data_IF_347109801680
#
_entry.id   IF_347109801680
#
_cell.length_a   1.000
_cell.length_b   1.000
_cell.length_c   1.000
_cell.angle_alpha   90.00
_cell.angle_beta   90.00
_cell.angle_gamma   90.00
#
_symmetry.space_group_name_H-M   'P 1'
#
loop_
_entity.id
_entity.type
_entity.pdbx_description
1 polymer ?
#
# COMPACT_ATOMS: atom_id res chain seq x y z
N UNK A 1 -18.00 2.65 3.33
CA UNK A 1 -17.15 2.42 2.25
C UNK A 1 -16.11 2.70 3.00
N UNK A 2 -15.31 1.92 3.40
CA UNK A 2 -13.97 2.28 3.96
C UNK A 2 -13.22 2.49 2.68
N UNK A 3 -12.23 3.74 2.51
CA UNK A 3 -11.59 3.83 1.54
C UNK A 3 -9.97 3.43 1.75
N UNK A 4 -9.83 3.89 3.38
CA UNK A 4 -8.11 3.60 3.97
C UNK A 4 -8.26 2.43 4.69
N UNK A 5 -6.81 1.97 4.13
CA UNK A 5 -5.99 1.44 4.80
C UNK A 5 -5.01 1.55 5.61
N UNK A 6 -4.65 1.05 6.82
CA UNK A 6 -3.72 1.05 7.65
C UNK A 6 -2.64 0.35 7.39
N UNK A 7 -1.32 0.90 7.40
CA UNK A 7 0.09 0.05 6.63
C UNK A 7 0.56 -0.07 7.77
N UNK A 8 0.89 -1.49 7.98
CA UNK A 8 1.92 -1.94 9.45
C UNK A 8 3.09 -2.50 8.60
N UNK A 9 4.44 -2.30 9.03
CA UNK A 9 5.52 -3.09 9.41
C UNK A 9 6.14 -3.37 11.11
N UNK A 10 6.22 -5.13 10.91
CA UNK A 10 6.90 -5.26 12.30
C UNK A 10 5.75 -4.71 13.51
N UNK A 11 4.30 -5.01 13.45
CA UNK A 11 3.69 -3.94 14.65
C UNK A 11 3.20 -2.37 14.90
N UNK A 12 4.40 -1.29 13.98
CA UNK A 12 4.12 0.09 13.69
C UNK A 12 3.37 0.08 12.86
N UNK A 13 2.29 1.02 12.58
CA UNK A 13 2.22 1.96 11.69
C UNK A 13 3.09 2.63 10.73
N UNK A 14 3.53 2.19 9.97
CA UNK A 14 4.08 2.62 8.75
C UNK A 14 3.81 4.41 7.82
N UNK A 15 1.96 3.99 7.53
CA UNK A 15 1.69 4.72 6.90
C UNK A 15 -0.11 4.57 6.21
N UNK A 16 -0.12 4.97 5.52
CA UNK A 16 -1.57 4.92 5.22
C UNK A 16 -1.95 4.61 3.80
N UNK A 17 -2.93 3.78 3.15
CA UNK A 17 -3.42 3.35 1.66
C UNK A 17 -4.39 4.08 2.12
N UNK A 18 -4.98 4.78 0.91
CA UNK A 18 -6.13 5.28 0.27
C UNK A 18 -6.71 5.18 -1.34
N UNK A 19 -8.00 4.51 -1.26
CA UNK A 19 -8.31 4.71 -2.86
C UNK A 19 -9.01 6.02 -2.78
N UNK A 20 -8.31 6.47 -3.87
CA UNK A 20 -9.16 8.26 -4.22
C UNK A 20 -10.46 7.72 -5.38
N UNK A 21 -11.13 8.80 -5.23
CA UNK A 21 -11.82 8.84 -6.36
C UNK A 21 -11.56 8.45 -8.43
N UNK A 22 -12.23 7.11 -8.68
CA UNK A 22 -11.95 6.90 -9.90
C UNK A 22 -10.87 5.91 -9.55
N UNK A 23 -10.41 4.90 -8.39
CA UNK A 23 -9.75 3.70 -8.15
C UNK A 23 -8.30 4.33 -8.07
N UNK A 24 -8.05 5.38 -8.18
CA UNK A 24 -6.40 5.90 -7.75
C UNK A 24 -5.92 5.52 -6.68
N UNK A 25 -4.87 4.53 -6.46
CA UNK A 25 -4.32 4.57 -5.55
C UNK A 25 -3.38 4.96 -4.63
N UNK A 26 -3.00 5.22 -3.47
CA UNK A 26 -1.68 6.65 -2.70
C UNK A 26 -1.27 5.69 -1.79
N UNK A 27 -0.67 5.65 -1.23
CA UNK A 27 0.05 5.24 -0.64
C UNK A 27 0.76 6.76 0.74
N UNK A 28 0.83 6.87 1.54
CA UNK A 28 1.72 7.96 2.44
C UNK A 28 2.13 8.00 3.74
N UNK A 29 3.40 7.86 3.50
CA UNK A 29 4.30 7.08 4.62
C UNK A 29 4.01 8.24 5.89
N UNK A 30 4.14 7.48 7.27
CA UNK A 30 4.12 8.33 8.16
C UNK A 30 5.13 9.47 8.66
N UNK A 31 5.19 10.61 8.82
CA UNK A 31 6.48 11.67 9.22
C UNK A 31 6.98 10.91 9.55
N UNK A 32 6.64 10.56 10.76
CA UNK A 32 7.29 10.02 12.26
C UNK A 32 8.44 8.51 11.44
N UNK A 33 7.74 7.67 10.84
CA UNK A 33 8.49 6.72 10.30
C UNK A 33 9.65 6.85 9.12
N UNK A 34 9.40 7.81 8.55
CA UNK A 34 10.46 8.57 7.53
C UNK A 34 11.74 8.91 8.07
N UNK A 35 11.29 9.72 9.52
CA UNK A 35 12.48 10.33 10.24
C UNK A 35 13.01 9.40 11.01
N UNK A 36 12.73 8.26 10.97
CA UNK A 36 13.28 7.24 12.40
C UNK A 36 14.49 6.75 11.81
N UNK A 37 15.20 6.20 13.24
CA UNK A 37 16.36 5.46 12.70
C UNK A 37 16.29 3.90 12.54
N UNK A 38 17.01 3.44 11.40
CA UNK A 38 16.38 2.68 11.06
C UNK A 38 15.03 1.89 10.25
N UNK A 39 14.36 3.01 9.34
CA UNK A 39 13.28 3.46 8.73
C UNK A 39 13.87 2.56 7.00
N UNK A 40 12.63 1.53 6.71
CA UNK A 40 12.27 0.91 5.91
C UNK A 40 11.93 1.18 4.51
N UNK A 41 11.97 1.40 3.10
CA UNK A 41 10.85 1.00 2.52
C UNK A 41 10.24 -0.09 2.66
N UNK A 42 8.27 0.36 2.51
CA UNK A 42 7.76 -0.99 1.76
C UNK A 42 7.80 -1.37 0.43
N UNK A 43 8.65 -0.61 0.02
CA UNK A 43 9.06 -1.70 -2.02
C UNK A 43 10.18 -0.55 -2.01
N UNK A 44 10.92 -1.15 -2.87
CA UNK A 44 12.25 -0.07 -3.27
C UNK A 44 11.55 0.55 -4.30
N UNK A 45 10.41 0.43 -5.39
CA UNK A 45 9.65 1.39 -5.96
C UNK A 45 9.25 2.32 -5.63
N UNK A 46 9.14 2.78 -4.05
CA UNK A 46 8.70 4.00 -3.25
C UNK A 46 9.32 4.00 -2.34
N UNK A 47 10.72 4.35 -2.65
CA UNK A 47 11.82 4.80 -1.01
C UNK A 47 11.02 6.09 -0.59
N UNK A 48 11.55 6.11 0.73
CA UNK A 48 11.31 6.93 2.05
C UNK A 48 11.43 8.31 1.75
N UNK A 49 12.42 8.77 0.41
CA UNK A 49 12.81 9.78 0.10
C UNK A 49 11.63 11.30 -0.33
N UNK A 50 10.59 10.38 -0.74
CA UNK A 50 8.86 10.94 -1.01
C UNK A 50 8.15 10.00 -0.05
N UNK A 51 7.31 10.98 0.38
CA UNK A 51 6.48 10.23 1.51
C UNK A 51 5.20 9.41 1.05
N UNK A 52 4.83 10.54 -0.05
CA UNK A 52 3.45 10.34 -1.21
C UNK A 52 3.85 9.52 -2.27
N UNK A 53 3.01 8.13 -3.14
CA UNK A 53 2.92 7.29 -3.84
C UNK A 53 2.00 7.19 -4.02
N UNK A 54 1.81 7.25 -5.71
CA UNK A 54 0.09 7.27 -6.52
C UNK A 54 0.31 6.51 -7.54
N UNK A 55 -0.64 6.02 -8.25
CA UNK A 55 -0.98 5.40 -9.13
C UNK A 55 -0.65 3.95 -9.49
N UNK A 56 0.03 3.63 -10.98
CA UNK A 56 0.69 2.68 -11.31
C UNK A 56 1.85 1.81 -10.08
N UNK A 57 2.62 2.52 -9.39
CA UNK A 57 3.49 1.81 -8.91
C UNK A 57 2.85 1.46 -7.37
N UNK A 58 1.91 2.03 -6.97
CA UNK A 58 1.57 1.54 -5.86
C UNK A 58 0.36 0.47 -6.07
N UNK A 59 -0.16 0.57 -7.16
CA UNK A 59 -1.39 -0.64 -8.30
C UNK A 59 -0.25 -1.47 -8.28
N UNK A 60 0.52 -1.69 -9.10
CA UNK A 60 1.91 -2.61 -8.86
C UNK A 60 2.10 -3.44 -7.64
N UNK A 61 2.31 -2.37 -7.04
CA UNK A 61 2.78 -3.29 -5.13
C UNK A 61 1.81 -3.97 -4.84
N UNK A 62 0.22 -3.40 -4.85
CA UNK A 62 -0.64 -4.16 -4.17
C UNK A 62 -1.10 -5.62 -4.63
N UNK A 63 -0.79 -5.17 -6.15
CA UNK A 63 -1.20 -6.18 -7.20
C UNK A 63 0.00 -7.63 -6.54
N UNK A 64 1.04 -7.33 -6.56
CA UNK A 64 2.22 -8.25 -6.12
C UNK A 64 1.80 -9.25 -4.58
N UNK A 65 0.90 -8.53 -3.93
CA UNK A 65 0.54 -8.85 -2.80
C UNK A 65 -0.58 -10.04 -3.02
N UNK A 66 -0.95 -10.36 -3.94
CA UNK A 66 -2.20 -10.90 -4.17
C UNK A 66 -2.05 -12.60 -4.97
N UNK A 67 -3.10 -13.49 -5.14
CA UNK A 67 -2.45 -14.52 -5.80
C UNK A 67 -2.03 -14.53 -7.24
N UNK A 68 -1.45 -15.03 -8.43
CA UNK A 68 -0.92 -14.81 -9.72
C UNK A 68 -2.58 -15.89 -10.53
N UNK A 69 -3.46 -16.71 -9.27
CA UNK A 69 -4.27 -17.41 -10.06
C UNK A 69 -5.53 -16.30 -10.06
N UNK A 70 -6.04 -16.14 -11.52
CA UNK A 70 -7.63 -15.94 -11.71
C UNK A 70 -8.33 -16.39 -11.00
N UNK A 71 -8.62 -17.53 -11.41
CA UNK A 71 -9.52 -18.31 -10.32
C UNK A 71 -9.61 -17.95 -8.22
N UNK A 72 -8.85 -17.82 -8.04
CA UNK A 72 -8.34 -17.42 -6.65
C UNK A 72 -8.85 -15.94 -6.43
N UNK A 73 -8.64 -15.34 -7.54
CA UNK A 73 -9.33 -13.53 -7.22
C UNK A 73 -10.46 -13.60 -7.87
N UNK A 74 -11.37 -14.10 -8.57
CA UNK A 74 -12.30 -14.41 -8.50
C UNK A 74 -13.07 -14.55 -7.91
N UNK A 75 -12.72 -15.75 -6.72
CA UNK A 75 -13.31 -16.24 -5.78
C UNK A 75 -13.77 -15.41 -4.97
N UNK A 76 -12.42 -14.60 -4.14
CA UNK A 76 -11.81 -13.83 -3.63
C UNK A 76 -13.29 -12.69 -3.65
N UNK A 77 -12.83 -12.10 -4.99
CA UNK A 77 -14.19 -10.79 -5.41
C UNK A 77 -15.49 -11.24 -5.17
N UNK A 78 -15.52 -12.37 -5.03
CA UNK A 78 -17.40 -13.40 -4.60
C UNK A 78 -17.41 -13.33 -2.77
N UNK A 79 -16.62 -13.48 -2.32
CA UNK A 79 -16.26 -14.00 -0.84
C UNK A 79 -16.10 -12.75 0.14
N UNK A 80 -15.87 -11.71 -0.59
CA UNK A 80 -15.24 -10.90 -0.12
C UNK A 80 -15.95 -9.37 -0.62
#
# INVERSE_FOLDING_TARGET
MTTELSVLLSGRRIGTLTQGRGGVLTLQYEAGWTESAGALPISLSMPLTTRVHTGAVVRAYCQGLLPDSERVLERWARDF
#
